data_IF_873634593238
#
_entry.id   IF_873634593238
#
_cell.length_a   1.000
_cell.length_b   1.000
_cell.length_c   1.000
_cell.angle_alpha   90.00
_cell.angle_beta   90.00
_cell.angle_gamma   90.00
#
_symmetry.space_group_name_H-M   'P 1'
#
loop_
_entity.id
_entity.type
_entity.pdbx_description
1 polymer ?
#
# COMPACT_ATOMS: atom_id res chain seq x y z
N UNK A 1 14.20 6.33 7.42
CA UNK A 1 12.80 5.28 8.32
C UNK A 1 11.78 6.41 8.03
N UNK A 2 10.49 5.92 7.87
CA UNK A 2 8.99 6.84 7.92
C UNK A 2 8.55 6.72 8.64
N UNK A 3 8.67 6.95 9.68
CA UNK A 3 7.86 6.89 11.07
C UNK A 3 6.37 7.19 11.02
N UNK A 4 6.47 8.41 10.45
CA UNK A 4 4.89 8.86 10.18
C UNK A 4 3.96 8.32 9.15
N UNK A 5 4.68 7.56 8.52
CA UNK A 5 3.58 6.58 7.33
C UNK A 5 4.05 5.61 8.49
N UNK A 6 4.51 4.81 8.75
CA UNK A 6 4.07 3.52 10.03
C UNK A 6 3.37 3.67 11.05
N UNK A 7 3.15 4.96 11.26
CA UNK A 7 2.12 5.06 12.45
C UNK A 7 0.89 5.09 11.86
N UNK A 8 0.65 5.86 10.60
CA UNK A 8 -0.61 6.09 9.85
C UNK A 8 -0.88 4.69 9.36
N UNK A 9 0.20 3.56 8.86
CA UNK A 9 -0.52 2.35 8.68
C UNK A 9 -0.88 1.13 10.31
N UNK A 10 -0.24 1.77 11.07
CA UNK A 10 -1.12 0.93 12.07
C UNK A 10 -2.69 1.49 12.56
N UNK A 11 -2.37 2.84 12.49
CA UNK A 11 -4.02 3.64 12.68
C UNK A 11 -4.48 2.68 11.86
N UNK A 12 -4.30 2.92 10.08
CA UNK A 12 -5.62 2.07 9.44
C UNK A 12 -5.75 0.66 9.89
N UNK A 13 -4.88 -0.19 10.57
CA UNK A 13 -4.95 -1.52 10.85
C UNK A 13 -5.84 -1.63 12.01
N UNK A 14 -5.93 -0.42 12.30
CA UNK A 14 -6.72 -0.27 14.18
C UNK A 14 -8.36 -0.20 13.70
N UNK A 15 -8.31 0.68 13.13
CA UNK A 15 -9.56 1.14 11.96
C UNK A 15 -9.96 0.08 11.27
N UNK A 16 -9.45 -1.30 11.24
CA UNK A 16 -10.31 -2.19 10.58
C UNK A 16 -9.92 -1.51 8.74
N UNK A 17 -9.27 -0.95 8.39
CA UNK A 17 -8.64 -0.98 6.77
C UNK A 17 -8.13 -0.85 6.45
N UNK A 18 -7.16 -1.40 6.59
CA UNK A 18 -5.99 -2.16 6.04
C UNK A 18 -5.86 -3.46 6.02
N UNK A 19 -5.33 -3.58 4.24
CA UNK A 19 -5.56 -5.04 3.73
C UNK A 19 -3.96 -5.52 3.83
N UNK A 20 -3.59 -7.00 3.97
CA UNK A 20 -2.00 -7.31 3.64
C UNK A 20 -1.80 -8.27 3.13
N UNK A 21 -0.95 -8.11 2.13
CA UNK A 21 -1.00 -9.49 1.40
C UNK A 21 -1.31 -9.81 -0.11
N UNK A 22 -0.91 -10.25 -0.85
CA UNK A 22 -1.38 -10.77 -2.21
C UNK A 22 -2.58 -10.60 -2.70
N UNK A 23 -2.96 -11.95 -1.63
CA UNK A 23 -4.41 -12.58 -2.02
C UNK A 23 -5.28 -11.34 -1.68
N UNK A 24 -5.49 -11.20 -0.30
CA UNK A 24 -6.26 -10.11 -0.12
C UNK A 24 -6.43 -8.72 -0.61
N UNK A 25 -4.97 -8.39 -1.37
CA UNK A 25 -5.05 -7.02 -2.36
C UNK A 25 -5.89 -7.18 -3.02
N UNK A 26 -5.27 -8.53 -4.40
CA UNK A 26 -5.46 -8.74 -5.52
C UNK A 26 -7.33 -8.69 -5.59
N UNK A 27 -7.66 -9.46 -4.55
CA UNK A 27 -9.04 -9.73 -3.86
C UNK A 27 -9.41 -7.86 -3.83
N UNK A 28 -9.07 -7.29 -3.11
CA UNK A 28 -9.71 -6.15 -2.33
C UNK A 28 -9.92 -5.01 -3.96
N UNK A 29 -8.33 -5.12 -5.05
CA UNK A 29 -8.52 -4.43 -6.11
C UNK A 29 -9.75 -5.10 -6.85
N UNK A 30 -9.95 -6.27 -7.49
CA UNK A 30 -10.94 -6.77 -8.46
C UNK A 30 -11.90 -6.55 -7.85
N UNK A 31 -12.70 -6.27 -6.32
CA UNK A 31 -14.35 -6.16 -6.34
C UNK A 31 -14.10 -4.85 -5.38
N UNK A 32 -13.37 -3.86 -5.72
CA UNK A 32 -13.67 -2.39 -5.37
C UNK A 32 -13.55 -2.01 -4.35
N UNK A 33 -13.33 -2.80 -3.03
CA UNK A 33 -12.16 -2.62 -1.75
C UNK A 33 -11.45 -1.33 -1.85
N UNK A 34 -10.49 -1.94 -3.05
CA UNK A 34 -8.95 -0.82 -2.13
C UNK A 34 -9.15 0.57 -2.98
N UNK A 35 -8.47 1.02 -2.44
CA UNK A 35 -8.67 2.35 -2.98
C UNK A 35 -7.20 3.12 -3.16
N UNK A 36 -6.15 2.85 -2.62
CA UNK A 36 -4.85 2.78 -2.35
C UNK A 36 -3.65 1.55 -2.12
N UNK A 37 -2.94 1.19 -2.91
CA UNK A 37 -2.07 0.11 -2.94
C UNK A 37 -0.62 0.70 -2.30
N UNK A 38 0.19 -0.06 -1.54
CA UNK A 38 1.26 0.10 -1.24
C UNK A 38 2.29 -0.84 -1.43
N UNK A 39 3.19 -0.83 -1.65
CA UNK A 39 4.57 -1.75 -1.82
C UNK A 39 5.49 -1.86 -1.34
N UNK A 40 6.54 -2.88 -0.44
CA UNK A 40 7.79 -2.29 0.02
C UNK A 40 8.78 -2.17 -1.07
N UNK A 41 9.70 -1.56 -0.24
CA UNK A 41 10.95 -1.58 -1.00
C UNK A 41 11.52 -2.52 -1.44
N UNK A 42 11.73 -3.85 -0.41
CA UNK A 42 12.06 -4.89 -0.82
C UNK A 42 11.12 -6.41 -1.41
N UNK A 43 9.72 -5.90 -1.82
CA UNK A 43 9.15 -6.76 -2.50
C UNK A 43 9.51 -7.51 -3.58
N UNK A 44 9.54 -8.68 -4.25
CA UNK A 44 9.95 -9.23 -5.04
C UNK A 44 9.25 -9.06 -6.18
N UNK A 45 10.60 -8.66 -7.64
CA UNK A 45 9.92 -8.29 -8.83
C UNK A 45 8.75 -8.71 -9.42
N UNK A 46 8.56 -10.14 -9.40
CA UNK A 46 7.80 -11.19 -9.71
C UNK A 46 6.14 -10.91 -8.80
N UNK A 47 6.61 -10.62 -7.56
CA UNK A 47 5.37 -10.31 -7.10
C UNK A 47 4.86 -8.39 -7.13
N UNK A 48 5.81 -8.00 -7.68
CA UNK A 48 5.59 -6.37 -7.33
C UNK A 48 5.01 -6.57 -8.91
N UNK A 49 5.26 -7.25 -10.19
CA UNK A 49 4.76 -6.95 -11.52
C UNK A 49 3.69 -7.28 -11.27
N UNK A 50 3.31 -8.56 -10.51
CA UNK A 50 1.55 -9.02 -10.83
C UNK A 50 0.62 -8.02 -10.06
N UNK A 51 1.27 -7.58 -8.59
CA UNK A 51 0.18 -6.90 -8.22
C UNK A 51 -0.10 -5.32 -8.98
N UNK A 52 1.15 -4.64 -9.53
CA UNK A 52 0.69 -3.72 -10.39
C UNK A 52 0.02 -4.24 -11.21
N UNK A 53 0.16 -5.31 -12.05
CA UNK A 53 -0.54 -5.02 -13.30
C UNK A 53 -1.78 -5.11 -12.83
N UNK A 54 -2.44 -6.01 -11.82
CA UNK A 54 -3.86 -5.47 -11.39
C UNK A 54 -4.31 -5.03 -10.58
N UNK A 55 -3.68 -3.74 -10.50
CA UNK A 55 -3.93 -2.78 -9.64
C UNK A 55 -4.07 -1.68 -10.94
N UNK A 56 -3.72 -2.04 -11.87
CA UNK A 56 -3.51 -0.75 -13.04
C UNK A 56 -4.88 -1.25 -13.71
N UNK A 57 -5.26 -2.50 -13.83
CA UNK A 57 -6.25 -2.94 -14.76
C UNK A 57 -7.66 -2.56 -13.90
N UNK A 58 -7.37 -2.56 -12.62
CA UNK A 58 -8.72 -1.98 -11.89
C UNK A 58 -8.73 -0.59 -11.76
N UNK A 59 -7.59 0.38 -12.22
CA UNK A 59 -7.36 1.39 -12.05
C UNK A 59 -7.35 1.94 -10.51
N UNK A 60 -6.73 0.87 -9.72
CA UNK A 60 -6.28 1.45 -8.48
C UNK A 60 -4.66 2.19 -8.26
N UNK A 61 -4.81 3.19 -7.46
CA UNK A 61 -3.42 3.91 -7.06
C UNK A 61 -2.38 3.09 -6.36
N UNK A 62 -1.10 2.85 -6.58
CA UNK A 62 -0.32 2.13 -6.19
C UNK A 62 0.72 3.12 -6.42
N UNK A 63 1.80 2.86 -5.39
CA UNK A 63 3.04 3.17 -4.76
C UNK A 63 4.19 2.68 -4.22
N UNK A 64 5.39 2.70 -4.66
CA UNK A 64 6.20 2.35 -4.02
C UNK A 64 6.49 3.33 -2.69
N UNK A 65 6.60 2.49 -1.38
CA UNK A 65 6.78 3.05 -0.25
C UNK A 65 7.68 2.96 0.43
N UNK A 66 8.44 3.90 0.96
CA UNK A 66 9.52 3.64 2.12
C UNK A 66 9.82 3.06 2.92
N UNK A 67 9.27 1.76 2.99
CA UNK A 67 9.34 0.78 3.92
C UNK A 67 9.78 -0.81 3.43
N UNK A 68 10.18 -1.41 4.59
CA UNK A 68 10.86 -3.19 4.32
C UNK A 68 9.33 -3.84 4.97
N UNK A 69 9.70 -5.24 4.44
CA UNK A 69 8.49 -6.15 4.71
C UNK A 69 9.11 -6.38 6.68
N UNK A 70 10.06 -5.87 7.21
CA UNK A 70 10.57 -6.06 8.56
C UNK A 70 9.84 -5.23 9.34
N UNK A 71 9.54 -4.24 8.56
CA UNK A 71 9.17 -2.58 9.21
C UNK A 71 7.23 -3.11 9.59
N UNK A 72 6.91 -3.74 9.01
CA UNK A 72 5.79 -4.30 8.92
C UNK A 72 5.56 -5.45 9.99
N UNK A 73 6.45 -6.35 10.04
CA UNK A 73 6.45 -7.33 10.56
C UNK A 73 6.58 -6.83 12.22
N UNK A 74 7.17 -6.09 12.39
CA UNK A 74 7.72 -5.53 13.85
C UNK A 74 6.56 -4.93 14.08
N UNK A 75 5.55 -3.67 13.24
CA UNK A 75 4.60 -2.74 13.25
C UNK A 75 3.13 -3.58 13.92
N UNK A 76 2.86 -4.80 13.22
CA UNK A 76 1.92 -5.58 13.18
C UNK A 76 2.16 -6.94 13.26
N UNK A 77 3.07 -7.73 13.63
CA UNK A 77 3.19 -8.74 13.96
C UNK A 77 2.73 -9.80 12.95
N UNK A 78 3.40 -9.31 11.74
CA UNK A 78 2.47 -9.58 10.02
C UNK A 78 3.28 -9.41 9.62
N UNK A 79 4.30 -10.74 8.73
CA UNK A 79 5.40 -9.84 7.61
C UNK A 79 4.60 -9.76 5.93
N UNK A 80 4.18 -8.54 5.49
CA UNK A 80 3.83 -8.40 4.37
C UNK A 80 4.11 -7.26 3.63
N UNK A 81 4.45 -7.72 2.15
CA UNK A 81 5.11 -6.23 1.62
C UNK A 81 4.07 -5.24 0.96
N UNK A 82 3.49 -5.86 0.73
CA UNK A 82 1.72 -5.69 0.13
C UNK A 82 0.73 -4.93 1.00
N UNK A 83 0.51 -3.99 1.10
CA UNK A 83 -0.39 -3.20 1.54
C UNK A 83 -1.84 -2.59 0.88
N UNK A 84 -2.99 -2.93 1.14
CA UNK A 84 -3.83 -1.78 0.78
C UNK A 84 -4.68 -0.96 1.90
N UNK A 85 -5.55 0.13 1.43
CA UNK A 85 -6.40 0.65 2.49
C UNK A 85 -7.74 0.80 1.81
N UNK A 86 -8.68 0.58 2.15
CA UNK A 86 -10.02 0.76 1.97
C UNK A 86 -10.61 2.20 1.84
N UNK A 87 -9.95 2.85 2.76
CA UNK A 87 -11.09 4.02 3.13
C UNK A 87 -10.19 5.71 2.68
N UNK A 88 -10.64 6.49 2.21
CA UNK A 88 -10.03 7.74 1.45
C UNK A 88 -9.49 8.24 2.49
N UNK A 89 -9.87 8.51 3.66
CA UNK A 89 -9.30 9.11 5.09
C UNK A 89 -8.05 8.96 4.62
N UNK A 90 -7.88 7.70 5.27
CA UNK A 90 -6.36 7.03 5.24
C UNK A 90 -5.58 7.00 3.43
N UNK A 91 -6.57 7.45 2.44
CA UNK A 91 -5.22 7.57 1.18
C UNK A 91 -4.97 8.81 1.45
N UNK A 92 -5.65 9.55 2.00
CA UNK A 92 -5.21 11.10 1.96
C UNK A 92 -4.02 11.43 2.81
N UNK A 93 -4.47 10.59 4.04
CA UNK A 93 -3.15 10.49 5.52
C UNK A 93 -1.92 9.71 5.14
N UNK A 94 -2.12 9.01 3.85
CA UNK A 94 -0.74 7.97 3.73
C UNK A 94 -0.45 8.91 2.37
N UNK A 95 -0.78 9.47 1.61
CA UNK A 95 -0.05 10.37 0.15
C UNK A 95 0.95 11.21 0.91
N UNK A 96 0.63 11.93 2.47
CA UNK A 96 1.19 13.36 2.58
C UNK A 96 2.59 12.66 3.16
N UNK A 97 2.62 11.42 3.24
CA UNK A 97 4.34 10.62 3.50
C UNK A 97 4.87 9.69 2.27
N UNK A 98 4.79 9.84 1.13
CA UNK A 98 4.53 9.32 0.19
C UNK A 98 5.89 10.13 -0.62
N UNK A 99 7.05 9.55 -1.05
CA UNK A 99 7.71 10.33 -1.90
C UNK A 99 6.89 10.77 -3.49
N UNK A 100 6.04 9.43 -3.51
CA UNK A 100 5.50 9.23 -5.34
C UNK A 100 5.15 10.20 -5.56
N UNK A 101 4.81 11.93 -5.37
CA UNK A 101 4.08 12.41 -5.72
C UNK A 101 4.25 13.02 -6.83
N UNK A 102 5.72 13.02 -6.87
CA UNK A 102 6.27 13.33 -8.24
C UNK A 102 5.75 12.74 -9.59
N UNK A 103 5.72 11.52 -9.32
CA UNK A 103 4.76 10.83 -10.30
C UNK A 103 3.25 10.94 -10.75
N UNK A 104 2.62 11.49 -10.21
CA UNK A 104 1.16 12.50 -10.34
C UNK A 104 1.96 13.77 -11.09
N UNK A 105 3.06 14.27 -10.61
CA UNK A 105 3.19 15.38 -11.91
C UNK A 105 3.75 15.59 -12.94
N UNK A 106 4.10 13.99 -13.48
CA UNK A 106 4.57 13.48 -14.89
C UNK A 106 3.21 13.07 -15.50
N UNK A 107 1.93 12.93 -14.69
CA UNK A 107 1.05 12.25 -15.41
C UNK A 107 -0.05 13.93 -15.88
N UNK A 108 0.38 15.04 -15.88
CA UNK A 108 0.38 16.19 -16.41
C UNK A 108 0.08 16.69 -17.64
#
# INVERSE_FOLDING_TARGET
MNDSLLSSIGLARKAGKLILGFDAVSTACKNGTAALVLLSEDLSPKSRKEIVRIAQQYEIRWFDAPFQMGDIDRLLHKRAGILAVSDEGFVRMFLKHLPAHEKEDQTI
#
